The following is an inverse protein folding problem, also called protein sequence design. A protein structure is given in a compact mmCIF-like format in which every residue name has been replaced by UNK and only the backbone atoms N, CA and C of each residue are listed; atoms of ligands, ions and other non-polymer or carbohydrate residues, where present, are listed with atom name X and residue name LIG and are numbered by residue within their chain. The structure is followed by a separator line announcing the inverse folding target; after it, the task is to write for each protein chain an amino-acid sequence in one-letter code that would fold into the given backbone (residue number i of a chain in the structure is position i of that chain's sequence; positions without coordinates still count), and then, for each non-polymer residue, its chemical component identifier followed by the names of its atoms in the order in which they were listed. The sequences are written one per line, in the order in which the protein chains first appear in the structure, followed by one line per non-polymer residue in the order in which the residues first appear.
data_IF_591140078626
#
_entry.id   IF_591140078626
#
_cell.length_a   1.000
_cell.length_b   1.000
_cell.length_c   1.000
_cell.angle_alpha   90.00
_cell.angle_beta   90.00
_cell.angle_gamma   90.00
#
_symmetry.space_group_name_H-M   'P 1'
#
loop_
_entity.id
_entity.type
_entity.pdbx_description
1 polymer ?
#
# COMPACT_ATOMS: atom_id res chain seq x y z
N UNK A 1 5.31 -4.32 25.65
CA UNK A 1 5.03 -3.62 24.40
C UNK A 1 5.48 -4.68 23.70
N UNK A 2 6.45 -5.21 23.12
CA UNK A 2 7.11 -6.64 22.21
C UNK A 2 5.73 -7.39 22.34
N UNK A 3 5.56 -8.23 23.24
CA UNK A 3 4.33 -9.46 24.05
C UNK A 3 3.42 -8.92 22.74
N UNK A 4 2.83 -8.02 23.28
CA UNK A 4 1.68 -7.58 23.03
C UNK A 4 1.51 -7.01 21.08
N UNK A 5 2.55 -6.55 20.56
CA UNK A 5 2.66 -5.92 19.67
C UNK A 5 2.78 -7.72 18.50
N UNK A 6 3.89 -8.40 18.77
CA UNK A 6 3.41 -9.95 18.70
C UNK A 6 2.05 -10.75 18.73
N UNK A 7 1.26 -10.63 19.54
CA UNK A 7 -0.39 -10.92 19.77
C UNK A 7 -1.19 -10.91 19.11
N UNK A 8 -0.85 -9.10 18.10
CA UNK A 8 -1.80 -8.60 17.90
C UNK A 8 -1.59 -9.09 15.93
N UNK A 9 -0.30 -9.13 15.98
CA UNK A 9 0.30 -9.36 14.72
C UNK A 9 0.09 -10.99 14.41
N UNK A 10 -0.04 -11.93 15.06
CA UNK A 10 0.01 -13.48 15.10
C UNK A 10 -1.24 -13.35 14.84
N UNK A 11 -2.42 -13.02 15.47
CA UNK A 11 -3.92 -12.82 15.42
C UNK A 11 -4.39 -11.93 14.19
N UNK A 12 -3.53 -11.12 13.83
CA UNK A 12 -4.44 -10.77 12.63
C UNK A 12 -3.60 -11.50 11.39
N UNK A 13 -2.45 -12.07 11.23
CA UNK A 13 -2.23 -12.63 10.05
C UNK A 13 -3.15 -14.14 10.02
N UNK A 14 -3.40 -14.81 11.20
CA UNK A 14 -3.87 -16.00 11.42
C UNK A 14 -5.29 -15.79 10.83
N UNK A 15 -6.10 -14.88 10.95
CA UNK A 15 -7.17 -14.51 10.76
C UNK A 15 -7.62 -14.13 9.29
N UNK A 16 -6.31 -13.34 8.55
CA UNK A 16 -6.12 -12.84 7.51
C UNK A 16 -5.74 -14.23 6.67
N UNK A 17 -5.45 -15.40 6.74
CA UNK A 17 -4.55 -16.38 6.15
C UNK A 17 -6.04 -17.09 5.25
N UNK A 18 -6.95 -17.02 6.33
CA UNK A 18 -8.26 -17.54 5.19
C UNK A 18 -8.77 -16.94 3.58
N UNK A 19 -8.17 -15.96 3.94
CA UNK A 19 -8.61 -14.80 2.55
C UNK A 19 -7.13 -15.40 1.38
N UNK A 20 -6.21 -16.07 1.69
CA UNK A 20 -4.98 -16.40 0.78
C UNK A 20 -3.89 -15.48 1.49
N UNK A 21 -3.91 -14.80 2.46
CA UNK A 21 -2.82 -13.93 2.88
C UNK A 21 -1.93 -14.56 3.61
N UNK A 22 -0.54 -14.20 3.11
CA UNK A 22 0.69 -14.95 4.18
C UNK A 22 1.67 -13.48 4.62
N UNK A 23 2.10 -14.00 5.92
CA UNK A 23 2.74 -13.10 6.47
C UNK A 23 4.11 -12.86 5.87
N UNK A 24 4.68 -11.49 5.78
CA UNK A 24 6.25 -11.74 5.06
C UNK A 24 6.89 -10.47 6.38
N UNK A 25 7.67 -9.39 5.99
CA UNK A 25 8.79 -8.68 6.70
C UNK A 25 7.75 -8.05 7.56
N UNK A 26 8.40 -7.65 9.04
CA UNK A 26 7.93 -7.20 9.38
C UNK A 26 6.61 -7.36 10.12
N UNK A 27 5.62 -6.19 9.69
CA UNK A 27 3.59 -6.78 10.14
C UNK A 27 2.93 -6.31 8.45
N UNK A 28 3.95 -6.51 7.63
CA UNK A 28 3.26 -7.04 6.35
C UNK A 28 3.07 -8.15 6.05
N UNK A 29 1.34 -8.22 5.33
CA UNK A 29 0.86 -9.15 5.15
C UNK A 29 0.48 -9.51 3.87
N UNK A 30 0.78 -10.60 2.78
CA UNK A 30 0.40 -10.14 1.09
C UNK A 30 0.05 -10.97 0.48
N UNK A 31 -0.70 -11.41 0.14
CA UNK A 31 -1.41 -12.40 -1.39
C UNK A 31 -1.18 -12.11 -2.59
N UNK A 32 -0.59 -13.17 -2.89
CA UNK A 32 0.04 -13.61 -4.40
C UNK A 32 -1.20 -13.86 -5.55
N UNK A 33 -1.76 -12.90 -6.51
CA UNK A 33 -3.41 -13.29 -7.22
C UNK A 33 -2.79 -14.16 -8.52
N UNK A 34 -1.24 -13.58 -8.69
CA UNK A 34 -0.97 -14.47 -9.91
C UNK A 34 0.69 -14.51 -10.46
N UNK A 35 1.25 -14.38 -10.76
CA UNK A 35 3.07 -14.59 -11.15
C UNK A 35 3.32 -13.02 -11.81
N UNK A 36 2.56 -12.11 -11.36
CA UNK A 36 2.84 -10.68 -11.76
C UNK A 36 2.09 -9.89 -10.34
N UNK A 37 1.12 -10.05 -10.03
CA UNK A 37 0.65 -9.12 -8.99
C UNK A 37 0.63 -9.69 -7.57
N UNK A 38 0.89 -8.98 -6.54
CA UNK A 38 1.08 -8.92 -5.03
C UNK A 38 0.52 -8.05 -4.66
N UNK A 39 -0.56 -8.21 -3.76
CA UNK A 39 -2.16 -7.95 -2.66
C UNK A 39 -1.24 -7.59 -1.31
N UNK A 40 -1.16 -6.14 -0.92
CA UNK A 40 -0.32 -6.33 0.41
C UNK A 40 -1.73 -5.58 1.47
N UNK A 41 -2.25 -5.86 2.91
CA UNK A 41 -2.34 -5.44 3.70
C UNK A 41 -0.50 -4.97 4.51
N UNK A 42 -0.74 -3.84 4.66
CA UNK A 42 0.42 -2.70 5.86
C UNK A 42 0.04 -2.48 6.95
N UNK A 43 -0.12 -2.82 7.71
CA UNK A 43 -0.16 -2.22 9.15
C UNK A 43 0.77 -0.88 9.64
N UNK A 44 0.12 0.53 9.63
CA UNK A 44 1.33 1.59 10.20
C UNK A 44 0.90 1.64 11.52
N UNK A 45 2.24 1.26 12.63
CA UNK A 45 1.86 1.36 13.85
C UNK A 45 2.57 3.08 14.07
N UNK A 46 1.78 3.50 15.16
CA UNK A 46 1.85 5.24 15.92
C UNK A 46 1.65 5.29 16.92
N UNK A 47 2.38 5.86 18.10
CA UNK A 47 2.23 5.94 19.45
C UNK A 47 0.84 6.81 19.91
N UNK A 48 1.49 8.47 18.98
CA UNK A 48 0.76 9.56 19.41
C UNK A 48 1.17 9.95 20.75
N UNK A 49 2.51 9.58 21.37
CA UNK A 49 2.87 9.95 22.23
C UNK A 49 2.57 9.33 23.60
N UNK A 50 1.68 8.50 23.54
CA UNK A 50 0.88 7.70 24.39
C UNK A 50 1.53 7.15 24.91
N UNK A 51 2.39 6.57 26.29
CA UNK A 51 2.99 5.96 27.30
C UNK A 51 1.97 4.60 26.99
N UNK A 52 3.06 3.13 26.26
CA UNK A 52 2.16 2.01 26.74
C UNK A 52 0.83 1.41 25.87
N UNK A 53 0.64 2.49 24.32
CA UNK A 53 0.03 2.00 23.31
C UNK A 53 0.08 2.10 22.00
N UNK A 54 -0.65 1.32 21.41
CA UNK A 54 -0.04 1.36 20.18
C UNK A 54 -1.28 1.60 19.57
N UNK A 55 -1.12 2.47 18.27
CA UNK A 55 -2.45 2.60 17.21
C UNK A 55 -2.28 2.33 15.78
N UNK A 56 -3.11 1.21 16.03
CA UNK A 56 -2.63 0.47 14.03
C UNK A 56 -3.72 0.77 13.13
N UNK A 57 -3.03 1.91 12.16
CA UNK A 57 -3.77 2.15 10.89
C UNK A 57 -3.91 0.90 9.57
N UNK A 58 -4.36 0.66 9.25
CA UNK A 58 -4.44 -0.44 7.65
C UNK A 58 -4.33 0.63 6.16
N UNK A 59 -3.28 0.02 5.70
CA UNK A 59 -3.09 0.66 4.24
C UNK A 59 -3.20 -0.99 3.51
N UNK A 60 -3.90 -0.71 2.23
CA UNK A 60 -4.02 -1.71 1.44
C UNK A 60 -3.59 -0.94 0.05
N UNK A 61 -2.78 -1.54 -0.66
CA UNK A 61 -2.16 -1.75 -1.49
C UNK A 61 -1.37 -2.94 -2.53
N UNK A 62 -0.97 -2.40 -3.84
CA UNK A 62 -1.02 -3.40 -4.93
C UNK A 62 1.15 -3.20 -5.36
N UNK A 63 1.33 -4.09 -5.94
CA UNK A 63 2.92 -4.35 -6.74
C UNK A 63 2.54 -5.05 -7.78
N UNK A 64 2.91 -4.62 -9.09
CA UNK A 64 3.08 -5.44 -9.75
C UNK A 64 4.70 -5.28 -10.53
N UNK A 65 4.95 -6.74 -10.49
CA UNK A 65 6.25 -6.92 -10.47
C UNK A 65 7.30 -7.14 -11.79
N UNK A 66 5.99 -7.11 -12.90
CA UNK A 66 6.28 -6.80 -14.42
C UNK A 66 7.14 -4.82 -14.57
N UNK A 67 6.32 -4.42 -13.58
CA UNK A 67 6.37 -2.80 -13.61
C UNK A 67 7.75 -2.58 -12.85
N UNK A 68 7.81 -3.29 -11.57
CA UNK A 68 8.96 -3.36 -10.68
C UNK A 68 10.21 -3.69 -11.05
N UNK A 69 10.34 -4.72 -11.79
CA UNK A 69 11.37 -4.95 -12.73
C UNK A 69 11.96 -4.26 -13.93
N UNK A 70 10.89 -3.60 -14.50
CA UNK A 70 11.42 -2.58 -15.47
C UNK A 70 11.60 -1.22 -14.62
N UNK A 71 11.13 -0.99 -13.54
CA UNK A 71 11.48 0.28 -12.50
C UNK A 71 13.22 0.14 -11.82
N UNK A 72 13.10 -1.32 -11.58
CA UNK A 72 14.12 -1.04 -10.85
C UNK A 72 15.93 -1.19 -12.00
N UNK A 73 15.32 -1.70 -13.43
CA UNK A 73 16.00 -1.35 -14.59
C UNK A 73 16.66 -0.14 -14.66
N UNK A 74 15.66 0.75 -14.59
CA UNK A 74 15.59 2.45 -14.48
C UNK A 74 16.11 3.18 -13.43
N UNK A 75 16.75 2.42 -12.54
CA UNK A 75 17.51 2.78 -10.91
C UNK A 75 16.60 3.08 -9.66
N UNK A 76 15.56 3.07 -10.37
CA UNK A 76 14.29 2.59 -8.61
C UNK A 76 15.21 1.56 -7.86
N UNK A 77 14.53 2.00 -6.25
CA UNK A 77 14.64 0.52 -5.45
C UNK A 77 13.34 -0.52 -5.51
N UNK A 78 13.75 -1.79 -5.61
CA UNK A 78 12.36 -2.68 -5.88
C UNK A 78 11.55 -2.67 -4.55
N UNK A 79 10.00 -2.50 -5.18
CA UNK A 79 9.36 -2.29 -4.47
C UNK A 79 8.75 -3.68 -3.68
N UNK A 80 9.46 -4.83 -4.21
CA UNK A 80 9.16 -6.25 -3.74
C UNK A 80 10.09 -6.41 -2.76
N UNK A 81 10.94 -5.64 -2.83
CA UNK A 81 11.96 -5.70 -1.54
C UNK A 81 11.33 -5.28 -0.10
N UNK A 82 11.06 -4.56 -0.04
CA UNK A 82 10.08 -4.00 0.66
C UNK A 82 8.82 -3.91 0.78
N UNK A 83 7.90 -4.74 0.14
CA UNK A 83 6.58 -5.20 0.08
C UNK A 83 6.11 -3.26 0.21
N UNK A 84 7.05 -2.24 -0.68
CA UNK A 84 5.96 -1.25 -0.47
C UNK A 84 5.25 -0.85 -1.52
N UNK A 85 3.84 -0.44 -1.82
CA UNK A 85 2.82 -0.66 -2.23
C UNK A 85 3.01 0.40 -3.80
N UNK A 86 3.00 0.17 -5.01
CA UNK A 86 2.83 0.94 -5.94
C UNK A 86 2.02 1.94 -5.79
N UNK A 87 0.38 1.74 -5.81
CA UNK A 87 -0.74 2.63 -5.68
C UNK A 87 -1.26 1.34 -4.27
N UNK A 88 -1.75 2.25 -3.10
CA UNK A 88 -1.82 1.99 -1.98
C UNK A 88 -2.56 3.39 -1.60
N UNK A 89 -3.67 2.91 -0.59
CA UNK A 89 -4.33 3.97 0.07
C UNK A 89 -4.97 3.57 1.65
N UNK A 90 -4.57 4.58 2.56
CA UNK A 90 -5.15 3.88 4.03
C UNK A 90 -6.94 3.46 3.71
N UNK A 91 -7.35 2.34 4.69
CA UNK A 91 -8.74 1.53 4.32
C UNK A 91 -10.08 3.16 4.91
N UNK A 92 -9.61 3.55 5.57
CA UNK A 92 -10.42 4.80 6.50
C UNK A 92 -10.69 5.80 4.76
N UNK A 93 -9.95 5.68 3.57
CA UNK A 93 -10.21 6.84 2.30
C UNK A 93 -11.47 6.09 1.63
N UNK A 94 -11.87 4.23 1.81
CA UNK A 94 -12.23 3.52 0.98
C UNK A 94 -13.85 3.85 1.93
N UNK A 95 -14.40 4.45 2.74
CA UNK A 95 -15.58 4.36 3.25
C UNK A 95 -16.29 5.85 2.84
N UNK A 96 -17.72 5.81 2.49
CA UNK A 96 -18.55 7.54 1.95
C UNK A 96 -17.71 8.24 2.18
N UNK A 97 -17.57 8.62 3.93
CA UNK A 97 -17.48 9.59 4.75
C UNK A 97 -15.88 9.25 4.80
N UNK A 98 -14.90 10.06 4.20
CA UNK A 98 -13.96 9.45 4.26
C UNK A 98 -13.16 10.12 6.34
N UNK A 99 -13.00 8.92 6.75
CA UNK A 99 -12.83 8.94 8.24
C UNK A 99 -11.20 7.99 8.41
N UNK A 100 -10.28 9.01 8.82
CA UNK A 100 -9.61 8.44 9.46
C UNK A 100 -9.30 7.31 10.42
N UNK A 101 -8.72 6.12 10.52
CA UNK A 101 -9.07 4.71 10.90
C UNK A 101 -8.29 4.53 11.91
N UNK A 102 -7.72 3.88 12.88
CA UNK A 102 -6.96 3.49 13.55
C UNK A 102 -7.51 2.90 15.10
N UNK A 103 -7.21 1.25 15.15
CA UNK A 103 -6.95 0.47 16.34
C UNK A 103 -6.22 1.22 17.77
N UNK A 104 -6.73 1.25 18.69
CA UNK A 104 -5.97 1.50 20.01
C UNK A 104 -6.03 -0.31 20.71
N UNK A 105 -5.04 -0.25 21.15
CA UNK A 105 -4.03 -1.12 21.88
C UNK A 105 -3.19 -0.80 23.21
N UNK A 106 -3.59 -1.29 24.37
CA UNK A 106 -2.79 -1.24 25.41
C UNK A 106 -2.34 -2.36 26.38
N UNK A 107 -1.22 -1.84 27.15
CA UNK A 107 -0.98 -3.28 27.92
C UNK A 107 -2.02 -3.52 29.01
N UNK A 108 -2.94 -3.48 28.92
CA UNK A 108 -4.06 -3.21 29.96
C UNK A 108 -5.57 -4.08 29.24
N UNK A 109 -5.10 -3.90 28.02
CA UNK A 109 -6.31 -5.20 27.24
C UNK A 109 -6.22 -6.09 27.12
N UNK A 110 -7.26 -6.87 27.47
CA UNK A 110 -7.84 -7.83 28.08
C UNK A 110 -7.77 -9.09 26.66
N UNK A 111 -7.39 -10.45 26.50
CA UNK A 111 -7.52 -10.91 25.54
C UNK A 111 -8.78 -11.06 24.47
N UNK A 112 -9.84 -10.82 25.43
CA UNK A 112 -11.42 -10.74 24.44
C UNK A 112 -11.61 -9.55 23.72
N UNK A 113 -10.58 -8.27 24.92
CA UNK A 113 -10.43 -6.66 23.90
C UNK A 113 -9.52 -6.86 22.46
N UNK A 114 -8.90 -7.52 22.87
CA UNK A 114 -7.61 -7.41 21.83
C UNK A 114 -8.14 -8.41 20.48
N UNK A 115 -8.62 -9.58 20.49
CA UNK A 115 -9.29 -10.54 19.98
C UNK A 115 -10.84 -9.60 19.17
N UNK A 116 -11.32 -8.92 19.62
CA UNK A 116 -12.76 -8.25 19.57
C UNK A 116 -11.98 -6.91 18.55
N UNK A 117 -10.76 -5.87 18.62
CA UNK A 117 -10.61 -5.05 17.80
C UNK A 117 -10.11 -5.79 16.98
N UNK A 118 -9.18 -6.79 16.98
CA UNK A 118 -8.62 -7.99 15.73
C UNK A 118 -9.83 -8.25 14.88
N UNK A 119 -11.10 -8.67 15.18
CA UNK A 119 -12.31 -8.64 14.34
C UNK A 119 -12.60 -7.86 13.61
N UNK A 120 -13.07 -6.97 13.95
CA UNK A 120 -13.40 -5.81 13.68
C UNK A 120 -12.69 -5.13 12.79
N UNK A 121 -11.10 -5.32 12.99
CA UNK A 121 -9.83 -5.09 11.62
C UNK A 121 -10.09 -5.75 10.35
N UNK A 122 -10.50 -7.13 10.63
CA UNK A 122 -10.58 -7.99 9.39
C UNK A 122 -11.80 -7.72 9.06
N UNK A 123 -12.77 -8.01 9.23
CA UNK A 123 -13.95 -7.49 8.87
C UNK A 123 -14.20 -6.66 7.76
N UNK A 124 -13.12 -5.34 8.68
CA UNK A 124 -13.48 -3.69 7.43
C UNK A 124 -12.04 -4.00 6.38
N UNK A 125 -11.48 -4.79 6.96
CA UNK A 125 -10.64 -5.36 5.83
C UNK A 125 -10.79 -6.41 4.29
N UNK A 126 -11.91 -7.13 4.98
CA UNK A 126 -12.81 -7.96 3.88
C UNK A 126 -14.09 -7.58 3.57
N UNK A 127 -14.61 -6.43 4.12
CA UNK A 127 -15.92 -5.78 3.25
C UNK A 127 -15.25 -4.43 2.69
N UNK A 128 -14.05 -3.49 3.11
CA UNK A 128 -14.10 -2.43 2.07
C UNK A 128 -12.41 -2.47 1.21
N UNK A 129 -11.50 -3.50 2.23
CA UNK A 129 -9.78 -3.47 1.51
C UNK A 129 -9.99 -5.01 0.52
N UNK A 130 -10.56 -5.98 0.50
CA UNK A 130 -10.55 -6.67 -0.31
C UNK A 130 -11.18 -6.63 -1.62
N UNK A 131 -12.75 -5.89 -1.81
CA UNK A 131 -12.45 -5.42 -3.18
C UNK A 131 -12.28 -4.15 -3.55
N UNK A 132 -11.14 -3.03 -3.01
CA UNK A 132 -10.73 -2.61 -3.34
C UNK A 132 -9.19 -3.02 -3.65
N UNK A 133 -8.65 -3.98 -3.21
CA UNK A 133 -7.61 -4.43 -3.68
C UNK A 133 -7.75 -5.91 -5.24
N UNK A 134 -9.41 -6.05 -5.20
CA UNK A 134 -9.14 -6.75 -6.16
C UNK A 134 -9.30 -5.61 -7.61
N UNK A 135 -10.24 -4.80 -7.33
CA UNK A 135 -10.27 -3.54 -8.64
C UNK A 135 -9.07 -3.46 -8.63
N UNK A 136 -8.40 -2.38 -8.02
CA UNK A 136 -6.65 -2.11 -8.17
C UNK A 136 -6.09 -3.20 -8.86
N UNK A 137 -6.30 -4.38 -9.21
CA UNK A 137 -5.61 -5.71 -9.18
C UNK A 137 -5.83 -5.60 -10.63
N UNK A 138 -6.81 -4.83 -11.33
CA UNK A 138 -7.00 -4.82 -12.71
C UNK A 138 -6.10 -3.81 -13.28
N UNK A 139 -5.61 -4.16 -14.80
CA UNK A 139 -4.62 -3.37 -15.32
C UNK A 139 -5.17 -1.75 -15.47
N UNK A 140 -6.53 -1.84 -16.31
CA UNK A 140 -6.90 -0.29 -16.74
C UNK A 140 -7.30 0.45 -15.42
N UNK A 141 -8.17 -0.35 -14.33
CA UNK A 141 -8.12 0.99 -13.31
C UNK A 141 -7.36 1.27 -12.59
N UNK A 142 -6.13 0.28 -12.53
CA UNK A 142 -4.92 1.07 -12.21
C UNK A 142 -4.37 2.00 -12.91
N UNK A 143 -4.65 1.93 -13.73
CA UNK A 143 -3.58 2.36 -15.15
C UNK A 143 -4.48 4.25 -14.93
N UNK A 144 -5.78 4.15 -14.59
CA UNK A 144 -6.68 4.91 -14.34
C UNK A 144 -6.60 5.67 -12.89
N UNK A 145 -6.39 5.11 -11.96
CA UNK A 145 -6.30 5.68 -10.45
C UNK A 145 -4.57 5.75 -9.98
N UNK A 146 -4.33 5.12 -10.85
CA UNK A 146 -2.60 5.66 -10.30
C UNK A 146 -1.96 7.39 -10.87
N UNK A 147 -2.91 8.08 -11.26
CA UNK A 147 -2.64 9.74 -11.47
C UNK A 147 -2.49 10.45 -10.43
N UNK A 148 -2.55 9.86 -8.67
CA UNK A 148 -2.65 10.41 -7.51
C UNK A 148 -1.28 9.75 -6.87
N UNK A 149 -0.58 9.09 -7.41
CA UNK A 149 0.96 8.52 -6.31
C UNK A 149 1.95 8.47 -7.66
N UNK A 150 3.09 9.16 -7.33
CA UNK A 150 4.10 8.68 -8.36
C UNK A 150 4.13 8.77 -9.96
N UNK A 151 3.16 9.28 -10.10
CA UNK A 151 2.46 9.91 -12.12
C UNK A 151 4.09 9.63 -12.78
N UNK A 152 5.03 10.36 -12.37
CA UNK A 152 6.11 10.75 -13.86
C UNK A 152 6.69 9.45 -13.97
N UNK A 153 7.00 8.79 -12.79
CA UNK A 153 7.63 7.48 -13.24
C UNK A 153 7.01 6.15 -13.76
N UNK A 154 5.85 5.56 -12.89
CA UNK A 154 5.57 4.53 -13.35
C UNK A 154 4.61 4.84 -14.88
N UNK A 155 3.76 6.00 -14.82
CA UNK A 155 2.88 6.04 -15.83
C UNK A 155 3.38 5.52 -17.42
N UNK A 156 5.08 6.37 -17.38
CA UNK A 156 5.16 5.91 -18.90
C UNK A 156 5.90 4.42 -19.17
N UNK A 157 6.26 3.19 -18.33
CA UNK A 157 6.27 2.11 -17.97
C UNK A 157 5.07 1.26 -18.02
N UNK A 158 3.91 1.77 -17.32
CA UNK A 158 2.74 1.42 -18.04
C UNK A 158 1.88 1.42 -19.50
N UNK A 159 2.59 2.73 -19.94
CA UNK A 159 2.07 2.49 -21.31
C UNK A 159 2.53 1.78 -22.31
N UNK A 160 4.45 2.07 -21.90
CA UNK A 160 4.95 0.81 -22.88
C UNK A 160 4.37 -0.62 -22.68
N UNK A 161 4.43 -0.79 -21.53
CA UNK A 161 4.18 -2.44 -20.76
C UNK A 161 2.43 -2.74 -21.82
N UNK A 162 1.62 -1.83 -21.57
CA UNK A 162 0.05 -1.84 -22.30
C UNK A 162 0.07 -1.83 -23.64
N UNK A 163 1.13 -1.27 -24.55
CA UNK A 163 1.21 -0.99 -26.04
C UNK A 163 0.65 0.22 -26.52
N UNK A 164 0.27 1.05 -25.46
CA UNK A 164 0.29 2.22 -25.79
C UNK A 164 1.67 3.71 -25.83
N UNK A 165 2.01 3.10 -26.84
CA UNK A 165 3.81 3.52 -27.05
C UNK A 165 4.02 5.41 -27.31
N UNK A 166 2.51 5.52 -28.16
CA UNK A 166 2.71 7.09 -28.15
C UNK A 166 2.51 8.30 -27.10
N UNK A 167 1.36 7.64 -26.26
CA UNK A 167 1.23 8.28 -25.12
C UNK A 167 2.34 7.88 -23.74
N UNK A 168 2.92 7.26 -24.01
CA UNK A 168 4.20 6.90 -23.26
C UNK A 168 5.38 8.13 -24.05
N UNK A 169 5.51 8.23 -24.72
CA UNK A 169 6.35 8.88 -25.52
C UNK A 169 5.74 10.80 -25.38
N UNK A 170 5.01 11.14 -25.64
CA UNK A 170 4.04 12.25 -25.18
C UNK A 170 4.00 12.62 -23.72
N UNK A 171 3.67 11.68 -22.74
CA UNK A 171 4.05 11.94 -21.75
C UNK A 171 5.34 12.34 -21.03
N UNK A 172 6.16 11.82 -21.20
CA UNK A 172 7.97 11.94 -21.69
C UNK A 172 8.35 13.32 -21.84
N UNK A 173 7.70 13.50 -23.42
CA UNK A 173 8.18 15.11 -23.57
C UNK A 173 7.36 15.93 -23.07
N UNK A 174 6.25 15.51 -22.09
CA UNK A 174 5.82 17.05 -21.40
C UNK A 174 6.13 16.77 -19.89
N UNK A 175 6.27 15.90 -19.45
CA UNK A 175 7.36 15.66 -18.19
C UNK A 175 8.81 16.36 -18.38
N UNK A 176 9.69 16.69 -19.79
CA UNK A 176 10.35 17.01 -19.97
C UNK A 176 10.71 18.50 -20.09
N UNK A 177 9.33 18.82 -20.93
CA UNK A 177 9.33 20.46 -21.24
C UNK A 177 8.70 21.27 -19.51
N UNK A 178 7.81 20.53 -18.97
CA UNK A 178 7.76 21.42 -17.93
C UNK A 178 8.73 20.96 -16.88
N UNK A 179 10.01 20.18 -17.06
CA UNK A 179 11.29 20.53 -15.82
C UNK A 179 12.06 21.39 -16.14
N UNK A 180 12.06 21.84 -17.82
CA UNK A 180 12.98 22.38 -18.65
C UNK A 180 12.37 24.03 -18.26
N UNK A 181 11.37 24.08 -17.97
CA UNK A 181 10.47 25.18 -17.83
C UNK A 181 10.75 25.97 -16.76
N UNK A 182 10.75 24.94 -15.25
CA UNK A 182 11.34 25.71 -14.01
C UNK A 182 12.30 26.29 -13.99
N UNK A 183 12.48 27.83 -13.41
CA UNK A 183 13.68 28.11 -13.26
C UNK A 183 14.67 27.92 -12.13
N UNK A 184 15.97 27.55 -12.54
CA UNK A 184 17.03 27.03 -11.45
C UNK A 184 16.61 27.70 -10.45
N UNK A 185 16.76 26.38 -9.55
CA UNK A 185 16.16 27.14 -7.81
C UNK A 185 18.04 27.62 -7.64
N UNK A 186 18.17 28.88 -7.27
CA UNK A 186 19.56 28.92 -6.90
C UNK A 186 19.82 28.34 -5.36
N UNK A 187 21.03 27.59 -6.01
CA UNK A 187 21.69 26.84 -5.12
C UNK A 187 22.00 27.90 -3.43
N UNK A 188 21.19 28.23 -2.80
CA UNK A 188 21.13 28.49 -1.43
C UNK A 188 21.13 27.67 -0.40
N UNK A 189 21.70 26.83 -0.32
CA UNK A 189 22.78 26.18 1.38
C UNK A 189 23.84 25.93 1.54
#
# INVERSE_FOLDING_TARGET
MKELKRKIRDLLSEKLSKYGFRRKKDWDIIRIIDNNIVQIIAPSLSSHNEKHTIYIGIIVGVIYKNIDEIAVKLGEQSRLKYYSPMVATPIGNLFLEIEYMEWRFTLNDSDEQIERNIEEMVDIIVQYGLPYLQKISEIDFFIENMFKVNRRFYLPILYYLYGRKEQALEYIDNVIKELSSRPAMDEDY
#
